data_IF_173947634919
#
_entry.id   IF_173947634919
#
_cell.length_a   1.000
_cell.length_b   1.000
_cell.length_c   1.000
_cell.angle_alpha   90.00
_cell.angle_beta   90.00
_cell.angle_gamma   90.00
#
_symmetry.space_group_name_H-M   'P 1'
#
loop_
_entity.id
_entity.type
_entity.pdbx_description
1 polymer ?
#
# COMPACT_ATOMS: atom_id res chain seq x y z
N UNK A 1 -9.61 1.39 22.04
CA UNK A 1 -8.31 1.43 20.98
C UNK A 1 -8.53 -0.36 20.12
N UNK A 2 -9.18 -0.22 18.52
CA UNK A 2 -9.42 -1.44 17.97
C UNK A 2 -8.13 -1.98 17.62
N UNK A 3 -8.37 -3.16 17.80
CA UNK A 3 -7.66 -4.62 17.22
C UNK A 3 -7.40 -4.04 15.78
N UNK A 4 -5.78 -4.11 15.42
CA UNK A 4 -5.71 -3.46 14.21
C UNK A 4 -5.79 -5.17 13.28
N UNK A 5 -6.44 -5.04 12.16
CA UNK A 5 -6.18 -6.12 11.45
C UNK A 5 -5.24 -6.17 10.37
N UNK A 6 -4.51 -7.11 10.16
CA UNK A 6 -3.32 -7.18 8.48
C UNK A 6 -3.88 -8.27 8.27
N UNK A 7 -3.66 -8.14 6.26
CA UNK A 7 -3.77 -9.33 5.60
C UNK A 7 -3.32 -9.04 4.12
N UNK A 8 -3.46 -9.49 3.19
CA UNK A 8 -2.64 -9.36 2.10
C UNK A 8 -3.19 -8.49 1.29
N UNK A 9 -3.15 -7.21 0.34
CA UNK A 9 -3.89 -6.56 -0.28
C UNK A 9 -4.80 -7.00 -1.53
N UNK A 10 -6.08 -6.80 -1.43
CA UNK A 10 -6.87 -6.51 -2.80
C UNK A 10 -6.41 -5.76 -3.61
N UNK A 11 -6.98 -5.55 -4.89
CA UNK A 11 -7.11 -4.66 -6.15
C UNK A 11 -7.74 -3.52 -5.47
N UNK A 12 -8.47 -3.17 -4.84
CA UNK A 12 -9.41 -2.09 -4.10
C UNK A 12 -8.29 -1.62 -3.59
N UNK A 13 -7.93 -2.34 -2.52
CA UNK A 13 -6.62 -1.61 -1.50
C UNK A 13 -5.72 -1.32 -2.05
N UNK A 14 -4.61 -1.82 -3.18
CA UNK A 14 -4.03 -1.05 -4.45
C UNK A 14 -4.35 0.25 -4.36
N UNK A 15 -5.44 0.14 -4.97
CA UNK A 15 -6.22 1.64 -5.80
C UNK A 15 -6.21 2.77 -4.61
N UNK A 16 -6.63 2.37 -3.74
CA UNK A 16 -6.67 2.91 -2.31
C UNK A 16 -5.30 3.58 -1.87
N UNK A 17 -4.57 2.66 -1.80
CA UNK A 17 -3.11 3.57 -1.20
C UNK A 17 -2.26 4.20 -2.04
N UNK A 18 -2.44 4.21 -3.73
CA UNK A 18 -2.06 4.49 -4.75
C UNK A 18 -2.32 6.39 -4.78
N UNK A 19 -3.76 6.67 -4.10
CA UNK A 19 -4.61 7.61 -4.19
C UNK A 19 -4.41 8.37 -2.80
N UNK A 20 -3.18 7.85 -2.08
CA UNK A 20 -2.86 8.24 -0.77
C UNK A 20 -1.69 9.34 -1.23
N UNK A 21 -2.17 10.66 -0.95
CA UNK A 21 -1.09 11.51 -0.73
C UNK A 21 -1.09 12.48 0.60
N UNK A 22 0.31 12.65 0.63
CA UNK A 22 0.93 13.52 2.01
C UNK A 22 1.67 14.77 1.50
N UNK A 23 1.28 15.55 2.10
CA UNK A 23 2.06 16.77 1.78
C UNK A 23 3.25 17.25 2.58
N UNK A 24 4.42 18.11 2.31
CA UNK A 24 5.24 18.09 3.36
C UNK A 24 6.12 17.33 3.11
N UNK A 25 7.22 17.27 4.46
CA UNK A 25 8.07 16.25 4.77
C UNK A 25 7.59 14.89 4.13
N UNK A 26 6.43 14.56 4.19
CA UNK A 26 5.52 13.15 3.90
C UNK A 26 5.59 13.21 2.21
N UNK A 27 5.56 14.02 1.53
CA UNK A 27 5.54 13.42 0.20
C UNK A 27 6.33 12.57 -0.30
N UNK A 28 7.60 12.24 -0.18
CA UNK A 28 8.07 11.25 -0.54
C UNK A 28 7.53 9.65 -0.36
N UNK A 29 6.71 9.32 0.80
CA UNK A 29 6.16 8.36 0.69
C UNK A 29 4.58 8.16 -0.27
N UNK A 30 4.44 9.21 -0.75
CA UNK A 30 3.48 9.46 -1.92
C UNK A 30 3.70 7.77 -3.34
N UNK A 31 3.19 6.93 -3.70
CA UNK A 31 3.32 6.31 -4.64
C UNK A 31 3.00 6.41 -6.26
N UNK A 32 3.54 6.70 -6.84
CA UNK A 32 3.04 6.99 -8.45
C UNK A 32 1.06 6.26 -8.50
N UNK A 33 0.57 6.67 -9.80
CA UNK A 33 -0.57 6.73 -9.81
C UNK A 33 -0.75 5.09 -10.22
N UNK A 34 -1.79 4.24 -9.41
CA UNK A 34 -2.10 2.53 -9.80
C UNK A 34 -1.54 2.20 -11.27
N UNK A 35 -2.12 2.61 -11.98
CA UNK A 35 -1.61 2.28 -13.69
C UNK A 35 -0.34 2.41 -13.74
N UNK A 36 0.67 3.50 -13.60
CA UNK A 36 1.63 4.00 -13.48
C UNK A 36 2.74 2.95 -12.31
N UNK A 37 2.10 2.43 -11.44
CA UNK A 37 3.14 1.17 -10.73
C UNK A 37 2.85 0.15 -11.87
N UNK A 38 1.38 -0.15 -12.27
CA UNK A 38 0.96 -1.61 -12.82
C UNK A 38 1.86 -1.85 -13.81
N UNK A 39 2.00 -0.85 -14.40
CA UNK A 39 2.72 -0.73 -16.11
C UNK A 39 4.41 -1.05 -16.00
N UNK A 40 4.84 -0.10 -14.87
CA UNK A 40 6.43 -0.10 -14.38
C UNK A 40 6.65 -1.46 -13.39
N UNK A 41 5.50 -2.40 -12.75
CA UNK A 41 5.65 -3.51 -12.09
C UNK A 41 6.63 -3.02 -10.99
N UNK A 42 6.34 -2.17 -10.45
CA UNK A 42 6.88 -1.96 -8.76
C UNK A 42 6.37 -2.42 -7.76
N UNK A 43 6.64 -2.49 -6.70
CA UNK A 43 5.95 -2.44 -4.89
C UNK A 43 5.35 -3.71 -4.98
N UNK A 44 3.68 -3.57 -4.98
CA UNK A 44 3.05 -4.92 -4.68
C UNK A 44 2.71 -4.76 -6.02
N UNK A 45 2.71 -4.64 -7.30
CA UNK A 45 2.46 -4.40 -8.45
C UNK A 45 3.38 -5.95 -9.25
N UNK A 46 4.57 -6.09 -8.83
CA UNK A 46 5.54 -6.52 -9.08
C UNK A 46 5.52 -7.87 -8.13
N UNK A 47 4.49 -9.46 -9.06
CA UNK A 47 4.59 -10.81 -8.61
C UNK A 47 5.49 -11.06 -7.94
N UNK A 48 6.84 -10.98 -7.84
CA UNK A 48 8.05 -11.07 -6.92
C UNK A 48 8.15 -10.54 -5.63
N UNK A 49 7.57 -9.24 -5.10
CA UNK A 49 7.28 -8.75 -4.34
C UNK A 49 5.66 -8.59 -3.65
N UNK A 50 5.29 -9.06 -4.18
CA UNK A 50 3.77 -8.31 -3.45
C UNK A 50 3.94 -9.15 -2.39
N UNK A 51 4.34 -10.30 -2.32
CA UNK A 51 3.92 -11.37 -1.24
C UNK A 51 4.32 -10.38 -0.20
N UNK A 52 5.36 -9.18 -0.29
CA UNK A 52 6.22 -9.03 0.92
C UNK A 52 4.79 -7.31 1.57
N UNK A 53 3.80 -7.15 0.66
CA UNK A 53 2.99 -6.07 1.42
C UNK A 53 1.83 -6.60 2.03
N UNK A 54 1.84 -5.64 3.01
CA UNK A 54 0.38 -6.10 4.06
C UNK A 54 -0.09 -4.73 4.02
N UNK A 55 -1.42 -4.65 4.04
CA UNK A 55 -2.68 -3.70 4.81
C UNK A 55 -2.74 -3.82 6.18
N UNK A 56 -2.81 -2.50 6.88
CA UNK A 56 -3.66 -2.52 7.71
C UNK A 56 -5.26 -2.28 8.14
N UNK A 57 -6.00 -2.22 8.90
CA UNK A 57 -7.34 -1.96 8.57
C UNK A 57 -7.65 -2.01 10.13
N UNK A 58 -8.38 -0.66 10.12
CA UNK A 58 -9.11 -0.26 11.50
C UNK A 58 -10.30 -0.40 11.17
N UNK A 59 -11.24 -1.72 11.54
CA UNK A 59 -12.64 -2.36 11.67
C UNK A 59 -12.47 -2.64 9.80
N UNK A 60 -13.43 -1.55 8.82
CA UNK A 60 -13.19 -1.62 7.18
C UNK A 60 -12.32 -0.84 6.80
N UNK A 61 -11.87 0.23 7.46
CA UNK A 61 -11.27 1.27 7.18
C UNK A 61 -9.38 0.79 6.81
N UNK A 62 -9.11 0.68 5.30
CA UNK A 62 -7.30 0.44 5.41
C UNK A 62 -6.96 2.06 5.89
N UNK A 63 -5.88 1.63 6.62
CA UNK A 63 -5.05 2.74 7.58
C UNK A 63 -3.76 2.65 7.20
N UNK A 64 -3.21 1.73 7.02
CA UNK A 64 -1.78 1.35 6.65
C UNK A 64 -1.40 0.60 5.46
N UNK A 65 0.15 0.57 4.95
CA UNK A 65 0.61 -0.60 3.85
C UNK A 65 2.17 -0.69 5.14
N UNK A 66 2.61 -1.98 4.71
CA UNK A 66 3.75 -2.12 5.74
C UNK A 66 4.62 -2.91 4.07
N UNK A 67 5.64 -2.63 4.06
CA UNK A 67 6.87 -3.83 3.24
C UNK A 67 7.80 -4.60 3.84
N UNK A 68 7.51 -5.63 3.93
CA UNK A 68 8.50 -6.38 4.68
C UNK A 68 10.14 -6.22 4.37
N UNK A 69 10.79 -5.81 3.16
CA UNK A 69 11.59 -5.08 2.43
C UNK A 69 12.30 -4.08 2.68
N UNK A 70 11.54 -3.42 3.51
CA UNK A 70 12.21 -1.69 4.09
C UNK A 70 12.11 -2.31 5.35
N UNK A 71 12.21 -3.10 6.12
CA UNK A 71 12.09 -3.23 7.56
C UNK A 71 13.46 -3.94 7.67
#
# INVERSE_FOLDING_TARGET
>A
MNELVYRNLSEDAKRQICAWKYGGEYDLYNLPAYEEMQVRQIGFMNPKSEKNYYGFWDESILVGLMDKLMS
#
